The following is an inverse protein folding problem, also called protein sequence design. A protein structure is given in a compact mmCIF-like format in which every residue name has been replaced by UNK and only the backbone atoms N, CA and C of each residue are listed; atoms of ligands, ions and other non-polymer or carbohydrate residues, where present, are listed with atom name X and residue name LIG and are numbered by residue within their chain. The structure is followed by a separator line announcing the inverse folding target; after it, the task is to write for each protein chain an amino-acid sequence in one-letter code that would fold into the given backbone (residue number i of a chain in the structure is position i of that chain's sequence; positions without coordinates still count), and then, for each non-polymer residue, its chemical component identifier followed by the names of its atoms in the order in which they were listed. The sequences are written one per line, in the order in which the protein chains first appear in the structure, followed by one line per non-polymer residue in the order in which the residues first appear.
data_IF_034691943499
#
_entry.id   IF_034691943499
#
_cell.length_a   1.000
_cell.length_b   1.000
_cell.length_c   1.000
_cell.angle_alpha   90.00
_cell.angle_beta   90.00
_cell.angle_gamma   90.00
#
_symmetry.space_group_name_H-M   'P 1'
#
loop_
_entity.id
_entity.type
_entity.pdbx_description
1 polymer ?
#
# COMPACT_ATOMS: atom_id res chain seq x y z
N UNK A 1 -48.89 15.27 -24.78
CA UNK A 1 -47.84 14.79 -23.40
C UNK A 1 -48.77 13.85 -22.74
N UNK A 2 -48.63 12.71 -22.32
CA UNK A 2 -49.54 12.31 -21.25
C UNK A 2 -48.99 13.04 -20.10
N UNK A 3 -49.83 13.26 -19.22
CA UNK A 3 -49.43 13.95 -17.67
C UNK A 3 -49.67 13.31 -17.46
N UNK A 4 -49.18 13.22 -15.67
CA UNK A 4 -49.75 12.07 -14.61
C UNK A 4 -49.71 13.37 -13.69
N UNK A 5 -50.82 13.89 -13.03
CA UNK A 5 -51.16 14.52 -11.54
C UNK A 5 -50.68 13.55 -10.44
N UNK A 6 -49.87 13.55 -9.74
CA UNK A 6 -49.82 13.07 -8.47
C UNK A 6 -50.10 14.02 -7.20
N UNK A 7 -50.87 13.62 -6.49
CA UNK A 7 -50.90 14.91 -4.88
C UNK A 7 -49.73 14.24 -4.32
N UNK A 8 -48.61 15.22 -3.97
CA UNK A 8 -47.70 15.14 -2.98
C UNK A 8 -47.49 16.03 -2.05
N UNK A 9 -46.83 16.04 -1.02
CA UNK A 9 -46.64 17.29 -0.54
C UNK A 9 -45.09 17.59 -0.74
N UNK A 10 -44.87 18.79 -0.41
CA UNK A 10 -43.61 19.23 -0.88
C UNK A 10 -42.24 18.40 -0.67
N UNK A 11 -42.30 17.65 0.58
CA UNK A 11 -40.84 16.63 0.59
C UNK A 11 -40.65 15.41 -0.64
N UNK A 12 -42.38 14.95 -0.59
CA UNK A 12 -42.22 14.06 -1.73
C UNK A 12 -42.34 14.66 -3.55
N UNK A 13 -42.26 15.98 -3.30
CA UNK A 13 -42.14 16.93 -4.77
C UNK A 13 -40.59 16.78 -4.91
N UNK A 14 -40.24 17.58 -3.96
CA UNK A 14 -38.61 17.27 -3.93
C UNK A 14 -37.62 16.34 -3.94
N UNK A 15 -38.26 15.06 -3.26
CA UNK A 15 -37.75 13.76 -3.34
C UNK A 15 -37.42 13.06 -5.26
N UNK A 16 -39.02 13.69 -6.01
CA UNK A 16 -39.22 12.72 -6.68
C UNK A 16 -38.46 13.49 -8.11
N UNK A 17 -38.22 14.93 -7.59
CA UNK A 17 -37.17 16.16 -8.57
C UNK A 17 -35.78 15.43 -8.45
N UNK A 18 -35.00 14.84 -6.85
CA UNK A 18 -34.03 14.78 -7.52
C UNK A 18 -33.57 13.26 -7.98
N UNK A 19 -34.74 12.62 -7.66
CA UNK A 19 -34.86 11.44 -8.08
C UNK A 19 -34.42 11.28 -9.62
N UNK A 20 -35.33 12.04 -10.27
CA UNK A 20 -35.42 12.50 -11.79
C UNK A 20 -34.24 13.34 -12.04
N UNK A 21 -33.38 13.97 -11.34
CA UNK A 21 -31.80 14.41 -12.06
C UNK A 21 -30.99 13.34 -11.52
N UNK A 22 -31.10 12.62 -11.23
CA UNK A 22 -30.12 10.97 -10.53
C UNK A 22 -30.59 10.12 -11.61
N UNK A 23 -31.63 10.41 -12.79
CA UNK A 23 -31.78 9.50 -13.48
C UNK A 23 -31.22 9.70 -14.54
N UNK A 24 -30.41 11.52 -14.91
CA UNK A 24 -29.76 11.86 -16.08
C UNK A 24 -28.36 11.03 -16.31
N UNK A 25 -28.24 10.49 -17.31
CA UNK A 25 -26.75 10.01 -18.35
C UNK A 25 -25.76 10.73 -17.94
N UNK A 26 -25.81 12.25 -17.87
CA UNK A 26 -24.59 13.35 -18.17
C UNK A 26 -24.02 13.58 -16.33
N UNK A 27 -24.68 13.18 -15.48
CA UNK A 27 -23.78 13.33 -14.04
C UNK A 27 -22.39 12.62 -14.12
N UNK A 28 -22.06 13.23 -13.28
CA UNK A 28 -20.73 12.61 -12.90
C UNK A 28 -20.74 12.25 -11.56
N UNK A 29 -19.38 10.76 -11.46
CA UNK A 29 -20.02 9.95 -10.56
C UNK A 29 -20.02 10.58 -8.76
N UNK A 30 -19.19 11.91 -8.80
CA UNK A 30 -19.18 12.36 -7.68
C UNK A 30 -20.28 13.04 -7.00
N UNK A 31 -21.28 13.70 -8.41
CA UNK A 31 -22.32 14.26 -8.57
C UNK A 31 -23.35 13.09 -8.06
N UNK A 32 -23.44 11.58 -8.68
CA UNK A 32 -24.14 11.10 -8.36
C UNK A 32 -24.54 10.34 -6.65
N UNK A 33 -22.95 10.12 -6.46
CA UNK A 33 -22.71 9.44 -4.70
C UNK A 33 -23.16 10.51 -4.22
N UNK A 34 -23.01 12.31 -4.23
CA UNK A 34 -23.59 12.85 -3.42
C UNK A 34 -25.28 13.11 -3.75
N UNK A 35 -25.68 12.88 -4.71
CA UNK A 35 -27.30 12.91 -4.56
C UNK A 35 -27.93 11.59 -3.63
N UNK A 36 -26.70 10.68 -3.84
CA UNK A 36 -27.51 9.25 -3.17
C UNK A 36 -27.37 9.21 -1.34
N UNK A 37 -26.33 10.19 -1.19
CA UNK A 37 -26.44 10.83 0.29
C UNK A 37 -27.23 11.44 0.75
N UNK A 38 -27.78 12.29 -0.54
CA UNK A 38 -28.79 13.56 -0.01
C UNK A 38 -30.15 12.55 0.18
N UNK A 39 -30.35 11.88 -0.60
CA UNK A 39 -31.72 10.79 -0.70
C UNK A 39 -31.91 10.10 0.90
N UNK A 40 -30.75 9.41 1.01
CA UNK A 40 -29.85 8.83 2.54
C UNK A 40 -30.20 9.43 3.71
N UNK A 41 -29.83 11.35 3.85
CA UNK A 41 -29.89 12.28 4.88
C UNK A 41 -30.93 12.77 5.09
N UNK A 42 -31.57 13.49 3.78
CA UNK A 42 -32.68 14.29 4.01
C UNK A 42 -33.93 13.47 3.96
N UNK A 43 -33.91 12.46 3.62
CA UNK A 43 -35.50 11.71 3.08
C UNK A 43 -35.57 10.55 4.09
N UNK A 44 -34.50 10.07 4.83
CA UNK A 44 -34.41 8.66 5.84
C UNK A 44 -34.33 7.74 5.11
N UNK A 45 -33.74 6.92 3.11
CA UNK A 45 -34.14 6.21 2.50
C UNK A 45 -32.71 5.01 3.02
N UNK A 46 -33.13 3.91 3.10
CA UNK A 46 -31.70 3.13 3.16
C UNK A 46 -31.53 3.18 1.89
N UNK A 47 -29.92 2.69 1.91
CA UNK A 47 -28.77 2.17 0.08
C UNK A 47 -29.86 0.81 -0.96
N UNK A 48 -31.26 0.37 0.08
CA UNK A 48 -31.85 -0.75 -1.00
C UNK A 48 -33.16 0.23 -1.78
N UNK A 49 -33.72 1.49 -0.79
CA UNK A 49 -34.54 2.14 -1.49
C UNK A 49 -34.31 2.86 -2.15
N UNK A 50 -33.02 3.95 -1.97
CA UNK A 50 -32.38 4.35 -3.36
C UNK A 50 -32.28 3.50 -4.55
N UNK A 51 -31.05 2.58 -4.33
CA UNK A 51 -31.06 1.89 -5.65
C UNK A 51 -32.60 1.27 -6.25
N UNK A 52 -33.51 1.08 -5.83
CA UNK A 52 -34.90 0.75 -5.95
C UNK A 52 -35.08 2.15 -6.84
N UNK A 53 -35.00 3.27 -6.26
CA UNK A 53 -35.88 4.66 -6.85
C UNK A 53 -34.92 5.11 -7.78
N UNK A 54 -33.60 4.98 -8.27
CA UNK A 54 -32.69 5.26 -8.92
C UNK A 54 -32.95 4.33 -10.35
N UNK A 55 -33.43 3.05 -9.73
CA UNK A 55 -33.37 2.12 -11.06
C UNK A 55 -31.60 1.23 -11.02
N UNK A 56 -30.89 1.26 -10.06
CA UNK A 56 -29.84 0.80 -10.37
C UNK A 56 -29.41 0.07 -9.19
N UNK A 57 -28.74 -0.78 -8.98
CA UNK A 57 -28.03 -1.92 -8.11
C UNK A 57 -27.73 -1.26 -6.59
N UNK A 58 -28.02 -2.25 -5.61
CA UNK A 58 -27.62 -2.01 -4.41
C UNK A 58 -25.90 -1.99 -4.31
N UNK A 59 -24.76 -2.97 -4.59
CA UNK A 59 -23.62 -2.32 -4.82
C UNK A 59 -23.39 -1.09 -5.70
N UNK A 60 -24.06 -0.78 -7.04
CA UNK A 60 -23.81 0.85 -7.75
C UNK A 60 -24.24 1.28 -6.98
N UNK A 61 -25.09 2.16 -5.74
CA UNK A 61 -25.00 2.54 -4.66
C UNK A 61 -24.23 2.48 -3.78
N UNK A 62 -23.99 1.46 -3.00
CA UNK A 62 -23.04 1.25 -2.19
C UNK A 62 -21.22 2.24 -2.46
N UNK A 63 -20.81 1.18 -4.04
CA UNK A 63 -19.62 1.74 -4.35
C UNK A 63 -19.86 2.85 -4.44
N UNK A 64 -20.70 3.99 -5.16
CA UNK A 64 -20.92 5.48 -5.53
C UNK A 64 -20.40 6.22 -4.08
N UNK A 65 -21.02 5.84 -2.82
CA UNK A 65 -21.23 6.69 -1.79
C UNK A 65 -20.13 6.22 -0.85
N UNK A 66 -19.07 5.22 -1.46
CA UNK A 66 -17.94 5.01 -1.22
C UNK A 66 -17.03 5.82 -1.74
N UNK A 67 -17.09 6.58 -2.79
CA UNK A 67 -16.31 7.90 -3.47
C UNK A 67 -16.20 8.88 -2.52
N UNK A 68 -17.30 9.00 -1.88
CA UNK A 68 -17.28 10.59 -1.08
C UNK A 68 -16.40 10.52 -0.09
N UNK A 69 -15.79 9.02 0.90
CA UNK A 69 -14.88 9.22 1.80
C UNK A 69 -13.57 9.28 1.07
N UNK A 70 -13.04 9.89 -0.01
CA UNK A 70 -11.71 9.92 -0.59
C UNK A 70 -11.68 11.50 -0.23
N UNK A 71 -10.44 11.93 -0.48
CA UNK A 71 -9.74 13.43 -0.31
C UNK A 71 -10.33 13.87 -1.29
N UNK A 72 -10.64 15.42 -0.79
CA UNK A 72 -11.07 16.02 -1.65
C UNK A 72 -10.06 16.59 -3.22
N UNK A 73 -9.13 16.31 -2.85
CA UNK A 73 -8.18 15.86 -4.31
C UNK A 73 -8.23 14.99 -5.12
N UNK A 74 -8.56 13.77 -4.85
CA UNK A 74 -9.19 12.24 -5.33
C UNK A 74 -10.43 12.92 -6.04
N UNK A 75 -11.46 13.16 -4.87
CA UNK A 75 -12.61 13.96 -5.87
C UNK A 75 -12.72 14.73 -6.49
N UNK A 76 -12.24 15.69 -6.60
CA UNK A 76 -11.81 16.56 -8.21
C UNK A 76 -11.36 15.96 -9.11
N UNK A 77 -10.19 14.57 -9.16
CA UNK A 77 -9.79 14.02 -10.10
C UNK A 77 -11.20 13.47 -10.27
N UNK A 78 -11.42 12.37 -9.67
CA UNK A 78 -13.02 12.10 -10.06
C UNK A 78 -13.89 12.58 -10.72
N UNK A 79 -14.23 13.75 -10.44
CA UNK A 79 -15.24 14.54 -10.95
C UNK A 79 -14.92 15.18 -12.34
N UNK A 80 -13.11 15.60 -12.39
CA UNK A 80 -13.03 15.94 -14.01
C UNK A 80 -12.81 14.48 -15.01
N UNK A 81 -13.37 13.24 -14.37
CA UNK A 81 -12.49 12.59 -15.29
C UNK A 81 -10.98 11.80 -15.36
N UNK A 82 -10.10 12.79 -14.91
CA UNK A 82 -8.91 12.36 -14.78
C UNK A 82 -8.99 10.79 -14.19
N UNK A 83 -9.81 10.61 -13.30
CA UNK A 83 -9.72 9.38 -12.46
C UNK A 83 -11.05 8.58 -12.43
N UNK A 84 -11.25 7.59 -12.93
CA UNK A 84 -12.51 6.76 -13.20
C UNK A 84 -12.70 6.58 -11.73
N UNK A 85 -14.20 6.41 -11.88
CA UNK A 85 -14.81 5.79 -10.70
C UNK A 85 -14.06 4.12 -10.12
N UNK A 86 -13.45 3.40 -10.91
CA UNK A 86 -13.11 2.72 -10.73
C UNK A 86 -11.95 2.60 -10.19
N UNK A 87 -10.77 3.22 -10.76
CA UNK A 87 -9.72 3.44 -10.28
C UNK A 87 -9.65 3.77 -8.91
N UNK A 88 -10.50 5.04 -8.72
CA UNK A 88 -10.65 5.77 -7.51
C UNK A 88 -11.38 4.35 -6.53
N UNK A 89 -12.02 3.30 -6.70
CA UNK A 89 -12.64 2.43 -5.80
C UNK A 89 -11.81 1.19 -5.69
N UNK A 90 -10.60 1.63 -6.44
CA UNK A 90 -9.69 0.76 -5.80
C UNK A 90 -8.34 1.48 -5.13
N UNK A 91 -8.30 1.88 -5.07
CA UNK A 91 -7.65 3.44 -4.33
C UNK A 91 -7.88 3.41 -2.57
N UNK A 92 -9.09 2.94 -2.85
CA UNK A 92 -10.25 2.97 -1.35
C UNK A 92 -9.47 1.93 -0.17
N UNK A 93 -8.78 1.19 -0.23
CA UNK A 93 -8.02 0.12 0.57
C UNK A 93 -7.07 0.86 1.33
N UNK A 94 -6.09 1.76 0.81
CA UNK A 94 -5.04 2.33 1.48
C UNK A 94 -5.77 3.12 2.08
N UNK A 95 -4.96 3.15 3.49
CA UNK A 95 -5.40 3.30 5.04
C UNK A 95 -4.97 4.77 5.37
N UNK A 96 -4.03 5.54 4.27
CA UNK A 96 -3.61 7.33 4.30
C UNK A 96 -3.83 7.76 3.03
N UNK A 97 -4.64 9.15 3.36
CA UNK A 97 -4.99 9.83 2.10
C UNK A 97 -3.71 10.35 1.40
N UNK A 98 -2.24 10.18 1.82
CA UNK A 98 -0.68 10.75 1.00
C UNK A 98 -0.56 9.44 0.32
N UNK A 99 -1.13 8.35 0.83
CA UNK A 99 -0.61 6.44 -0.41
C UNK A 99 -1.66 6.51 -1.10
N UNK A 100 -2.71 7.53 -0.81
CA UNK A 100 -3.95 6.94 -2.11
C UNK A 100 -3.46 8.44 -3.40
N UNK A 101 -2.89 9.65 -2.32
CA UNK A 101 -2.72 10.66 -3.79
C UNK A 101 -1.21 10.05 -4.70
N UNK A 102 -0.40 9.81 -3.94
CA UNK A 102 0.66 8.92 -4.74
C UNK A 102 0.40 8.11 -5.54
N UNK A 103 -0.10 6.60 -5.14
CA UNK A 103 -0.65 6.12 -5.88
C UNK A 103 -1.17 6.24 -7.20
N UNK A 104 -2.57 6.98 -6.84
CA UNK A 104 -3.31 7.89 -8.29
C UNK A 104 -2.59 8.86 -9.05
N UNK A 105 -1.40 9.43 -8.53
CA UNK A 105 -0.58 9.96 -9.24
C UNK A 105 0.41 9.25 -10.38
N UNK A 106 0.44 7.85 -10.07
CA UNK A 106 1.57 6.67 -10.54
C UNK A 106 0.23 6.13 -11.40
N UNK A 107 -1.02 5.91 -11.28
CA UNK A 107 -2.12 5.55 -12.18
C UNK A 107 -2.55 6.28 -13.17
N UNK A 108 -1.89 7.91 -12.99
CA UNK A 108 -2.26 9.16 -13.96
C UNK A 108 -1.19 8.64 -14.44
N UNK A 109 -0.11 9.01 -14.02
CA UNK A 109 1.80 9.22 -15.05
C UNK A 109 1.79 7.78 -16.13
N UNK A 110 1.17 6.31 -15.91
CA UNK A 110 1.54 5.18 -16.48
C UNK A 110 0.35 4.94 -16.95
N UNK A 111 -0.82 5.50 -17.28
CA UNK A 111 -2.10 5.32 -17.53
C UNK A 111 -2.68 3.67 -17.40
N UNK A 112 -2.28 3.38 -16.12
CA UNK A 112 -2.80 1.79 -15.87
C UNK A 112 -4.34 1.40 -15.89
N UNK A 113 -4.61 0.41 -15.70
CA UNK A 113 -6.28 0.17 -16.33
C UNK A 113 -6.30 -0.31 -14.89
N UNK A 114 -7.67 -0.17 -14.41
CA UNK A 114 -8.49 -0.69 -13.52
C UNK A 114 -7.89 -2.02 -12.65
N UNK A 115 -7.59 -2.60 -13.44
CA UNK A 115 -6.79 -4.34 -12.72
C UNK A 115 -5.87 -3.87 -12.08
N UNK A 116 -4.45 -3.13 -13.25
CA UNK A 116 -3.62 -3.10 -12.83
C UNK A 116 -3.30 -1.81 -11.49
N UNK A 117 -4.38 -1.20 -11.54
CA UNK A 117 -4.93 -0.15 -10.48
C UNK A 117 -4.97 -1.10 -8.95
N UNK A 118 -5.55 -1.92 -8.85
CA UNK A 118 -5.94 -3.14 -8.10
C UNK A 118 -4.22 -4.01 -7.76
N UNK A 119 -4.04 -4.36 -9.04
CA UNK A 119 -2.60 -5.14 -8.43
C UNK A 119 -1.38 -4.19 -7.76
N UNK A 120 -1.10 -3.22 -7.97
CA UNK A 120 -0.67 -1.81 -7.68
C UNK A 120 -0.90 -1.90 -6.03
N UNK A 121 -2.15 -1.51 -5.88
CA UNK A 121 -2.62 -1.34 -4.44
C UNK A 121 -2.41 -2.57 -3.71
N UNK A 122 -2.94 -3.47 -4.07
CA UNK A 122 -2.62 -4.86 -2.88
C UNK A 122 -1.03 -5.03 -3.03
N UNK A 123 0.16 -4.22 -3.85
CA UNK A 123 1.54 -4.60 -3.45
C UNK A 123 1.75 -3.90 -3.00
N UNK A 124 1.13 -2.37 -2.35
CA UNK A 124 1.37 -1.35 -1.62
C UNK A 124 1.03 -1.97 0.25
N UNK A 125 0.05 -2.75 -0.07
CA UNK A 125 -0.87 -2.90 0.97
C UNK A 125 -0.10 -4.35 1.82
N UNK A 126 0.35 -4.80 0.74
CA UNK A 126 1.12 -6.31 1.50
C UNK A 126 2.96 -5.41 1.87
N UNK A 127 3.45 -3.93 1.15
CA UNK A 127 4.87 -3.68 1.75
C UNK A 127 4.24 -3.01 2.97
N UNK A 128 3.35 -2.38 3.16
CA UNK A 128 2.79 -1.77 3.86
C UNK A 128 2.08 -2.62 5.52
N UNK A 129 2.22 -4.03 5.18
CA UNK A 129 2.25 -5.05 5.89
C UNK A 129 3.09 -5.65 6.93
N UNK A 130 4.07 -5.43 6.44
CA UNK A 130 5.63 -6.34 5.90
C UNK A 130 6.17 -5.68 7.03
N UNK A 131 5.90 -5.94 8.21
CA UNK A 131 6.82 -5.53 9.63
C UNK A 131 8.05 -4.93 8.75
N UNK A 132 8.60 -3.32 9.20
CA UNK A 132 9.22 -2.94 8.95
C UNK A 132 10.84 -3.38 8.76
N UNK A 133 11.20 -4.52 7.86
CA UNK A 133 11.99 -4.78 8.06
C UNK A 133 13.19 -3.60 7.90
N UNK A 134 14.22 -3.26 8.66
CA UNK A 134 14.94 -2.30 9.43
C UNK A 134 15.18 -1.53 7.78
N UNK A 135 14.78 -0.29 7.68
CA UNK A 135 15.23 0.48 6.55
C UNK A 135 16.91 0.13 6.62
N UNK A 136 17.16 -0.66 5.61
CA UNK A 136 18.52 -0.52 5.16
C UNK A 136 19.42 0.63 6.10
N UNK A 137 19.97 0.61 7.25
CA UNK A 137 20.40 1.90 7.40
C UNK A 137 21.85 1.56 5.98
N UNK A 138 21.70 3.31 6.27
CA UNK A 138 22.68 3.17 4.81
C UNK A 138 24.16 2.68 5.27
N UNK A 139 24.99 2.21 4.36
CA UNK A 139 25.73 1.01 4.62
C UNK A 139 26.41 1.24 5.65
N UNK A 140 26.33 1.10 6.86
CA UNK A 140 27.33 0.94 8.03
C UNK A 140 28.75 -0.01 6.88
N UNK A 141 29.54 0.52 7.14
CA UNK A 141 30.71 0.31 6.41
C UNK A 141 31.05 -1.27 7.21
N UNK A 142 31.11 -2.40 6.54
CA UNK A 142 30.55 -3.24 8.08
C UNK A 142 32.25 -3.91 7.61
N UNK A 143 32.52 -3.26 8.74
CA UNK A 143 34.02 -3.70 9.61
C UNK A 143 34.44 -4.98 9.62
N UNK A 144 33.19 -5.61 10.05
CA UNK A 144 33.45 -7.30 10.57
C UNK A 144 33.96 -8.33 8.72
N UNK A 145 32.99 -7.46 7.60
CA UNK A 145 33.35 -7.85 6.46
C UNK A 145 34.44 -7.74 5.63
N UNK A 146 35.02 -6.28 5.78
CA UNK A 146 36.48 -5.67 5.63
C UNK A 146 37.92 -6.01 6.66
N UNK A 147 37.16 -6.71 7.98
CA UNK A 147 38.36 -7.34 8.62
C UNK A 147 38.27 -8.99 8.35
N UNK A 148 37.11 -9.64 7.60
CA UNK A 148 37.41 -10.88 7.54
C UNK A 148 38.04 -10.94 6.15
N UNK A 149 37.91 -9.78 4.97
CA UNK A 149 38.71 -10.13 3.95
C UNK A 149 40.04 -9.49 4.46
N UNK A 150 40.22 -8.82 4.82
CA UNK A 150 41.43 -8.25 5.11
C UNK A 150 42.18 -9.90 5.99
N UNK A 151 42.06 -10.38 7.24
CA UNK A 151 42.67 -11.42 7.33
C UNK A 151 42.34 -12.72 6.29
N UNK A 152 41.44 -12.54 5.42
CA UNK A 152 41.25 -14.01 4.76
C UNK A 152 42.90 -13.97 3.43
N UNK A 153 42.50 -12.54 3.10
CA UNK A 153 43.77 -12.13 2.47
C UNK A 153 45.23 -12.26 2.78
N UNK A 154 45.27 -12.10 4.32
CA UNK A 154 46.81 -11.91 5.00
C UNK A 154 46.98 -13.80 5.76
N UNK A 155 45.93 -14.25 5.90
CA UNK A 155 46.12 -15.79 5.85
C UNK A 155 45.90 -16.68 4.90
N UNK A 156 45.66 -16.60 3.55
CA UNK A 156 45.64 -17.09 2.25
C UNK A 156 44.44 -18.08 2.82
N UNK A 157 43.25 -18.05 3.54
CA UNK A 157 41.65 -18.89 3.91
C UNK A 157 41.28 -17.81 4.50
N UNK A 158 39.42 -19.19 4.12
CA UNK A 158 38.44 -18.32 4.75
C UNK A 158 38.72 -18.56 6.08
N UNK A 159 38.02 -16.58 6.43
CA UNK A 159 37.87 -16.67 7.75
C UNK A 159 36.26 -15.73 7.72
N UNK A 160 35.96 -16.28 9.03
CA UNK A 160 34.42 -16.08 9.19
C UNK A 160 34.86 -15.32 10.92
N UNK A 161 33.85 -14.18 11.01
CA UNK A 161 33.05 -13.79 12.51
C UNK A 161 31.92 -14.31 12.80
N UNK A 162 31.53 -14.76 13.62
CA UNK A 162 30.56 -14.97 14.31
C UNK A 162 29.90 -14.73 15.49
N UNK A 163 29.22 -14.08 15.64
CA UNK A 163 28.44 -13.31 17.04
C UNK A 163 28.20 -12.00 16.72
N UNK A 164 27.85 -11.32 17.98
CA UNK A 164 27.71 -10.13 18.51
C UNK A 164 28.92 -9.12 18.60
N UNK A 165 28.48 -8.07 19.23
CA UNK A 165 29.57 -6.67 19.14
C UNK A 165 30.54 -7.44 21.05
N UNK A 166 29.83 -7.87 22.04
CA UNK A 166 30.38 -8.59 22.88
C UNK A 166 30.96 -9.58 23.20
N UNK A 167 30.30 -10.66 22.49
CA UNK A 167 31.03 -12.43 22.28
C UNK A 167 31.16 -12.77 20.71
N UNK A 168 31.79 -13.32 20.94
CA UNK A 168 31.92 -13.81 19.01
C UNK A 168 33.08 -15.09 19.15
N UNK A 169 33.39 -15.58 17.98
CA UNK A 169 34.22 -16.69 17.56
C UNK A 169 34.72 -16.17 16.04
N UNK A 170 36.13 -16.52 15.85
CA UNK A 170 36.31 -16.64 14.65
C UNK A 170 36.77 -17.92 13.90
N UNK A 171 36.20 -18.00 13.28
CA UNK A 171 36.01 -19.42 12.03
C UNK A 171 37.25 -19.29 11.20
N UNK A 172 38.48 -20.49 10.96
CA UNK A 172 39.26 -20.65 10.35
C UNK A 172 39.38 -21.72 9.63
N UNK A 173 39.01 -21.46 8.21
CA UNK A 173 38.79 -22.63 7.07
C UNK A 173 40.18 -23.17 7.11
N UNK A 174 40.09 -25.05 7.31
CA UNK A 174 41.30 -25.80 6.68
C UNK A 174 40.87 -26.94 5.56
N UNK A 175 41.91 -27.39 4.84
CA UNK A 175 41.46 -27.81 3.46
C UNK A 175 41.96 -29.29 3.71
N UNK A 176 42.48 -29.76 4.47
CA UNK A 176 43.42 -31.09 4.78
C UNK A 176 43.61 -31.54 6.48
N UNK A 177 44.27 -32.61 6.36
CA UNK A 177 44.30 -32.96 7.97
C UNK A 177 45.57 -32.65 8.71
N UNK A 178 46.61 -32.59 7.25
CA UNK A 178 47.86 -31.81 7.77
C UNK A 178 48.06 -30.29 7.68
N UNK A 179 46.75 -29.62 6.53
CA UNK A 179 46.54 -28.33 6.79
C UNK A 179 46.12 -27.87 8.44
N UNK A 180 45.40 -28.89 8.94
CA UNK A 180 44.84 -28.48 10.38
C UNK A 180 46.08 -28.44 11.38
N UNK A 181 47.06 -29.20 11.42
CA UNK A 181 47.74 -29.24 12.21
C UNK A 181 48.78 -28.34 12.10
N UNK A 182 49.06 -27.96 10.64
CA UNK A 182 49.94 -26.58 10.37
C UNK A 182 49.25 -25.31 11.36
N UNK A 183 47.97 -25.65 11.11
CA UNK A 183 47.30 -24.37 11.50
C UNK A 183 47.11 -24.54 13.12
N UNK A 184 47.39 -25.34 13.94
CA UNK A 184 47.09 -25.25 14.87
C UNK A 184 48.28 -24.72 15.58
N UNK A 185 49.64 -25.68 15.18
CA UNK A 185 50.84 -25.35 15.54
C UNK A 185 51.51 -24.02 15.52
N UNK A 186 50.71 -23.38 14.46
CA UNK A 186 51.00 -21.83 14.07
C UNK A 186 50.19 -20.88 15.06
N UNK A 187 49.12 -21.73 15.48
CA UNK A 187 48.70 -20.52 16.33
C UNK A 187 48.58 -21.05 18.06
N UNK A 188 49.34 -22.04 17.98
CA UNK A 188 50.21 -22.24 19.37
C UNK A 188 51.55 -21.11 19.65
N UNK A 189 51.94 -21.32 18.77
CA UNK A 189 53.39 -20.16 18.27
C UNK A 189 52.80 -18.37 18.31
N UNK A 190 51.43 -18.38 18.13
CA UNK A 190 51.54 -16.12 18.33
C UNK A 190 51.02 -16.29 20.17
N UNK A 191 52.08 -14.96 19.83
CA UNK A 191 52.10 -14.40 20.99
C UNK A 191 50.26 -13.96 21.34
N UNK A 192 50.18 -14.32 22.08
CA UNK A 192 48.57 -13.98 22.31
C UNK A 192 48.87 -12.80 23.34
N UNK A 193 48.78 -11.55 23.61
CA UNK A 193 48.65 -10.59 24.20
C UNK A 193 47.34 -10.39 25.74
N UNK A 194 46.69 -11.36 25.55
CA UNK A 194 45.17 -11.91 26.24
C UNK A 194 45.64 -12.78 27.56
N UNK A 195 46.72 -13.63 26.80
CA UNK A 195 47.16 -14.87 27.68
C UNK A 195 47.72 -14.37 28.99
N UNK A 196 47.50 -13.40 29.57
CA UNK A 196 48.43 -12.58 30.66
C UNK A 196 47.39 -13.36 31.72
N UNK A 197 47.94 -14.65 32.54
CA UNK A 197 47.59 -15.34 34.05
C UNK A 197 46.73 -14.47 34.65
#
# INVERSE_FOLDING_TARGET
MPVRILEADDKLAMELALVENLQREDLNPMEEAAGYKKLMDDYGLTQEQVASRVQKSRPAVTNALRLLSLGETLQKKVSSGKLSAGHARALLPLKTETLREKAAAEVESRGLSVRQTETLVASLLRQAERPEKEEKKPPVVDYVREAEKALSDALGRGVKFQGGQKKGRIALEFYSADDREALMDALKKMDMPWKKK
#
